data_IF_685781223793
#
_entry.id   IF_685781223793
#
_cell.length_a   1.000
_cell.length_b   1.000
_cell.length_c   1.000
_cell.angle_alpha   90.00
_cell.angle_beta   90.00
_cell.angle_gamma   90.00
#
_symmetry.space_group_name_H-M   'P 1'
#
loop_
_entity.id
_entity.type
_entity.pdbx_description
1 polymer ?
#
# COMPACT_ATOMS: atom_id res chain seq x y z
N UNK A 1 8.13 12.07 4.70
CA UNK A 1 8.71 10.77 3.92
C UNK A 1 9.19 11.22 2.32
N UNK A 2 8.21 11.82 1.49
CA UNK A 2 8.03 11.91 0.53
C UNK A 2 8.74 13.53 -0.37
N UNK A 3 8.58 14.34 0.61
CA UNK A 3 9.35 15.56 0.76
C UNK A 3 10.47 15.63 1.06
N UNK A 4 11.13 14.65 1.97
CA UNK A 4 12.43 14.42 2.38
C UNK A 4 12.96 13.71 0.91
N UNK A 5 12.21 12.56 0.08
CA UNK A 5 12.92 12.15 -0.65
C UNK A 5 12.89 13.15 -1.71
N UNK A 6 11.91 13.93 -2.19
CA UNK A 6 12.39 14.71 -3.13
C UNK A 6 13.77 15.88 -2.98
N UNK A 7 14.03 16.06 -1.76
CA UNK A 7 15.19 17.36 -1.70
C UNK A 7 16.79 16.23 -2.21
N UNK A 8 16.17 14.56 -2.40
CA UNK A 8 17.39 13.64 -2.74
C UNK A 8 17.52 12.91 -4.31
N UNK A 9 16.15 12.83 -4.95
CA UNK A 9 16.35 12.44 -5.92
C UNK A 9 15.33 13.13 -7.09
N UNK A 10 15.10 14.11 -6.61
CA UNK A 10 14.53 15.13 -7.73
C UNK A 10 15.49 15.45 -8.52
N UNK A 11 16.75 15.48 -8.67
CA UNK A 11 17.68 15.56 -9.35
C UNK A 11 18.01 14.32 -10.61
N UNK A 12 17.27 13.10 -10.68
CA UNK A 12 17.51 11.88 -10.99
C UNK A 12 16.23 11.99 -12.27
N UNK A 13 15.75 12.97 -12.40
CA UNK A 13 14.57 13.22 -13.41
C UNK A 13 13.50 11.85 -13.39
N UNK A 14 12.99 11.09 -12.43
CA UNK A 14 12.16 9.95 -11.96
C UNK A 14 11.21 10.67 -11.20
N UNK A 15 10.27 10.06 -11.07
CA UNK A 15 8.92 9.80 -10.72
C UNK A 15 8.95 9.39 -9.19
N UNK A 16 8.32 10.20 -8.02
CA UNK A 16 8.62 9.61 -6.57
C UNK A 16 7.42 9.26 -6.78
N UNK A 17 6.90 8.09 -5.85
CA UNK A 17 5.88 7.18 -5.80
C UNK A 17 5.94 6.80 -4.34
N UNK A 18 4.56 7.22 -3.47
CA UNK A 18 4.27 6.81 -2.28
C UNK A 18 3.22 5.68 -2.31
N UNK A 19 3.60 4.21 -1.27
CA UNK A 19 2.72 3.62 -1.53
C UNK A 19 1.75 3.45 0.05
N UNK A 20 0.95 3.22 0.08
CA UNK A 20 -0.19 2.76 0.79
C UNK A 20 -0.96 2.00 1.36
N UNK A 21 -0.53 0.81 2.48
CA UNK A 21 -1.29 -0.03 2.80
C UNK A 21 -2.70 -0.28 3.22
N UNK A 22 -4.04 -0.40 2.68
CA UNK A 22 -4.95 -0.12 2.74
C UNK A 22 -5.88 -1.52 3.42
N UNK A 23 -6.76 -1.40 3.98
CA UNK A 23 -7.55 -2.47 4.51
C UNK A 23 -9.08 -2.50 3.91
N UNK A 24 -9.70 -3.58 3.51
CA UNK A 24 -10.93 -3.63 2.73
C UNK A 24 -11.65 -4.17 4.00
N UNK A 25 -12.97 -4.47 3.01
CA UNK A 25 -13.52 -5.91 4.19
C UNK A 25 -12.98 -7.21 4.40
N UNK A 26 -13.25 -8.00 5.27
CA UNK A 26 -13.08 -9.50 5.49
C UNK A 26 -11.51 -9.02 5.81
N UNK A 27 -10.87 -8.51 6.37
CA UNK A 27 -9.43 -8.33 6.62
C UNK A 27 -8.83 -8.53 5.31
N UNK A 28 -9.30 -8.33 3.94
CA UNK A 28 -8.40 -7.88 3.23
C UNK A 28 -7.31 -6.73 2.79
N UNK A 29 -6.44 -6.71 2.72
CA UNK A 29 -5.09 -5.79 2.43
C UNK A 29 -5.25 -5.20 1.27
N UNK A 30 -4.27 -4.24 0.67
CA UNK A 30 -4.20 -3.99 -0.87
C UNK A 30 -2.99 -3.00 -0.44
N UNK A 31 -1.94 -3.12 -1.04
CA UNK A 31 -1.02 -2.06 -1.44
C UNK A 31 -1.64 -1.38 -2.75
N UNK A 32 -1.26 0.19 -2.52
CA UNK A 32 -1.89 0.96 -3.75
C UNK A 32 -0.49 1.94 -3.71
N UNK A 33 0.21 2.03 -5.16
CA UNK A 33 1.49 2.54 -5.29
C UNK A 33 0.86 4.17 -6.41
N UNK A 34 1.24 5.56 -6.15
CA UNK A 34 0.45 5.84 -6.77
C UNK A 34 1.45 7.23 -6.43
N UNK A 35 1.65 8.12 -7.91
CA UNK A 35 2.57 9.10 -7.63
C UNK A 35 2.53 9.86 -6.25
N UNK A 36 3.92 10.85 -6.05
CA UNK A 36 3.74 11.69 -5.07
C UNK A 36 2.46 12.68 -4.71
N UNK A 37 2.56 13.39 -5.65
CA UNK A 37 1.49 14.40 -5.83
C UNK A 37 -0.24 13.92 -6.26
N UNK A 38 -0.02 12.73 -6.62
CA UNK A 38 -2.33 12.34 -6.95
C UNK A 38 -2.17 12.46 -5.45
N UNK A 39 -3.59 12.64 -5.54
CA UNK A 39 -4.80 13.03 -4.26
C UNK A 39 -5.49 11.15 -4.58
N UNK A 40 -4.94 10.08 -3.52
CA UNK A 40 -6.06 8.84 -3.11
C UNK A 40 -7.15 9.04 -3.09
N UNK A 41 -8.20 9.18 -3.58
CA UNK A 41 -9.15 9.04 -2.69
C UNK A 41 -9.79 7.31 -2.73
N UNK A 42 -9.85 7.52 -1.30
CA UNK A 42 -10.17 6.02 -1.05
C UNK A 42 -12.17 5.37 -1.29
N UNK A 43 -12.73 6.13 -0.91
CA UNK A 43 -14.08 5.93 -1.73
C UNK A 43 -14.29 6.24 -2.79
N UNK A 44 -13.71 6.64 -4.03
CA UNK A 44 -13.20 6.31 -5.32
C UNK A 44 -12.90 4.95 -5.82
N UNK A 45 -11.41 5.04 -5.51
CA UNK A 45 -10.99 3.79 -5.62
C UNK A 45 -11.34 2.02 -5.26
N UNK A 46 -12.48 2.23 -3.91
CA UNK A 46 -12.89 0.89 -3.51
C UNK A 46 -14.25 0.79 -4.78
N UNK A 47 -14.79 2.19 -4.86
CA UNK A 47 -16.19 1.84 -6.26
C UNK A 47 -15.78 1.38 -7.52
N UNK A 48 -14.35 1.93 -8.10
CA UNK A 48 -13.82 1.61 -9.47
C UNK A 48 -13.47 0.38 -9.32
N UNK A 49 -12.70 -0.58 -8.37
CA UNK A 49 -12.26 -1.67 -8.38
C UNK A 49 -13.40 -2.62 -7.89
N UNK A 50 -14.92 -2.64 -8.11
CA UNK A 50 -15.98 -3.23 -7.49
C UNK A 50 -15.48 -4.01 -6.01
N UNK A 51 -15.56 -3.50 -5.05
CA UNK A 51 -14.83 -4.08 -3.78
C UNK A 51 -16.00 -3.52 -2.77
N UNK A 52 -16.63 -2.56 -3.11
CA UNK A 52 -17.80 -2.68 -2.38
C UNK A 52 -17.92 -2.44 -0.94
N UNK A 53 -16.98 -1.62 -0.62
CA UNK A 53 -16.99 -1.19 0.65
C UNK A 53 -16.03 0.49 1.03
N UNK A 54 -15.92 1.01 2.09
CA UNK A 54 -15.13 2.14 2.39
C UNK A 54 -13.77 1.29 2.92
N UNK A 55 -12.59 1.68 1.63
CA UNK A 55 -11.32 1.28 2.19
C UNK A 55 -11.18 2.26 3.28
N UNK A 56 -9.91 1.53 4.07
CA UNK A 56 -9.61 2.73 5.52
C UNK A 56 -8.08 2.34 5.31
N UNK A 57 -6.93 3.34 6.23
CA UNK A 57 -5.29 3.03 5.97
C UNK A 57 -5.74 2.03 7.28
N UNK A 58 -4.48 0.92 6.58
CA UNK A 58 -4.26 0.04 7.63
C UNK A 58 -3.27 0.21 8.69
N UNK A 59 -3.59 -0.15 9.88
CA UNK A 59 -3.15 0.21 11.15
C UNK A 59 -1.83 -0.20 11.07
N UNK A 60 -0.54 0.39 11.84
CA UNK A 60 0.86 -0.11 11.75
C UNK A 60 1.23 -1.44 12.13
N UNK A 61 0.22 -1.93 13.26
CA UNK A 61 0.65 -3.65 13.08
C UNK A 61 0.69 -4.16 12.13
N UNK A 62 -0.29 -3.90 11.37
CA UNK A 62 -0.55 -4.49 10.13
C UNK A 62 0.60 -4.83 9.12
N UNK A 63 1.24 -3.55 9.02
CA UNK A 63 2.27 -3.52 8.47
C UNK A 63 3.42 -3.85 8.86
N UNK A 64 3.79 -4.27 10.15
CA UNK A 64 4.64 -5.37 10.23
C UNK A 64 4.36 -6.91 10.44
N UNK A 65 3.16 -7.17 10.76
CA UNK A 65 2.63 -8.78 10.73
C UNK A 65 2.39 -9.46 9.38
N UNK A 66 2.06 -8.59 8.56
CA UNK A 66 1.71 -8.90 7.44
C UNK A 66 2.97 -8.28 6.09
N UNK A 67 3.26 -7.19 6.14
CA UNK A 67 4.60 -7.04 5.16
C UNK A 67 6.06 -6.72 5.81
N UNK A 68 5.74 -7.24 7.36
CA UNK A 68 7.25 -6.84 7.75
C UNK A 68 8.05 -5.91 7.39
N UNK A 69 7.77 -4.69 7.00
CA UNK A 69 8.40 -3.44 7.32
C UNK A 69 7.60 -2.73 8.36
N UNK A 70 8.52 -1.39 8.51
CA UNK A 70 7.66 -0.61 9.76
C UNK A 70 7.20 0.45 8.88
N UNK A 71 6.37 1.61 9.93
CA UNK A 71 5.54 2.78 9.18
C UNK A 71 6.48 3.93 8.15
N UNK A 72 6.16 4.08 6.81
CA UNK A 72 7.21 4.25 5.70
C UNK A 72 8.07 4.52 5.37
N UNK A 73 8.19 2.62 4.94
CA UNK A 73 8.64 2.15 4.78
C UNK A 73 8.04 0.83 3.43
N UNK A 74 7.18 1.33 3.63
CA UNK A 74 5.99 0.74 2.42
C UNK A 74 6.61 0.42 1.09
N UNK A 75 6.22 -0.87 0.64
CA UNK A 75 6.78 -0.76 -1.14
C UNK A 75 6.01 -1.86 -1.62
N UNK A 76 5.88 -1.88 -2.76
CA UNK A 76 5.13 -2.83 -3.87
C UNK A 76 6.06 -4.29 -3.61
N UNK A 77 7.06 -4.46 -3.29
CA UNK A 77 7.95 -5.01 -3.21
C UNK A 77 7.74 -5.73 -1.86
N UNK A 78 7.06 -5.65 -1.09
CA UNK A 78 7.31 -6.26 0.28
C UNK A 78 6.24 -7.12 0.04
N UNK A 79 5.42 -7.61 -1.24
CA UNK A 79 4.42 -8.63 -1.28
C UNK A 79 5.32 -9.33 -1.44
N UNK A 80 6.61 -9.80 -1.42
CA UNK A 80 7.66 -10.86 -1.66
C UNK A 80 8.15 -11.62 -0.42
N UNK A 81 7.78 -10.95 0.81
CA UNK A 81 8.37 -11.34 2.34
C UNK A 81 7.29 -12.36 3.08
N UNK A 82 7.46 -13.83 3.10
CA UNK A 82 6.72 -14.90 3.68
C UNK A 82 5.77 -14.58 4.17
N UNK A 83 5.85 -13.35 5.21
CA UNK A 83 3.99 -13.28 6.07
C UNK A 83 3.42 -13.63 5.07
N UNK A 84 3.18 -12.34 4.30
CA UNK A 84 2.68 -11.43 2.93
C UNK A 84 1.94 -12.73 1.79
N UNK A 85 3.07 -13.92 1.75
CA UNK A 85 2.99 -15.40 1.12
C UNK A 85 1.72 -16.13 1.61
N UNK A 86 1.64 -16.02 2.93
CA UNK A 86 1.27 -17.09 3.92
C UNK A 86 -0.44 -16.41 3.85
N UNK A 87 -0.37 -14.83 4.61
CA UNK A 87 -1.30 -14.02 3.99
C UNK A 87 -2.04 -14.00 3.01
N UNK A 88 -1.48 -14.01 2.10
CA UNK A 88 -1.96 -14.38 0.28
C UNK A 88 -2.77 -15.90 -0.02
N UNK A 89 -2.03 -16.96 0.44
CA UNK A 89 -2.19 -18.26 0.22
C UNK A 89 -3.39 -18.42 1.02
N UNK A 90 -3.72 -17.99 2.45
CA UNK A 90 -4.64 -18.38 2.90
C UNK A 90 -5.95 -17.52 2.67
N UNK A 91 -5.91 -16.44 2.06
CA UNK A 91 -7.15 -15.65 1.98
C UNK A 91 -7.06 -14.29 0.91
N UNK A 92 -6.14 -14.84 -0.12
CA UNK A 92 -5.79 -13.63 -0.90
C UNK A 92 -5.92 -12.43 -0.60
N UNK A 93 -5.06 -12.35 0.35
CA UNK A 93 -5.13 -10.84 1.16
C UNK A 93 -4.39 -9.69 0.48
N UNK A 94 -3.07 -9.88 0.28
CA UNK A 94 -2.72 -8.37 -0.84
C UNK A 94 -2.44 -8.25 -1.96
N UNK A 95 -3.11 -7.51 -2.53
CA UNK A 95 -2.92 -7.51 -4.30
C UNK A 95 -2.36 -5.92 -4.27
N UNK A 96 -1.20 -6.00 -5.32
CA UNK A 96 -0.88 -4.47 -5.42
C UNK A 96 -1.56 -3.99 -6.54
N UNK A 97 -2.15 -2.79 -6.80
CA UNK A 97 -3.00 -1.83 -7.59
C UNK A 97 -2.24 -0.33 -8.06
#
# INVERSE_FOLDING_TARGET
MVEAQANYVGHLGGALSKNLLLKGKKNRFYIVSALAGTKVDLKILSQRLGLGCEWLQAPEEALQEVLQVPLGCVSPFAVINESARIANRENNLCKCI
#
